data_IF_923734514600
#
_entry.id   IF_923734514600
#
_cell.length_a   1.000
_cell.length_b   1.000
_cell.length_c   1.000
_cell.angle_alpha   90.00
_cell.angle_beta   90.00
_cell.angle_gamma   90.00
#
_symmetry.space_group_name_H-M   'P 1'
#
loop_
_entity.id
_entity.type
_entity.pdbx_description
1 polymer ?
#
# COMPACT_ATOMS: atom_id res chain seq x y z
N UNK A 1 -2.81 0.15 21.66
CA UNK A 1 -3.45 0.87 22.16
C UNK A 1 -4.29 0.71 23.22
N UNK A 2 -4.82 -0.50 23.72
CA UNK A 2 -5.47 -0.79 25.17
C UNK A 2 -4.51 -0.93 25.94
N UNK A 3 -3.47 -1.12 25.96
CA UNK A 3 -2.30 -0.73 27.02
C UNK A 3 -1.94 0.15 27.58
N UNK A 4 -1.35 0.97 26.88
CA UNK A 4 -0.69 2.09 26.43
C UNK A 4 -2.10 3.35 26.46
N UNK A 5 -2.93 3.09 25.86
CA UNK A 5 -3.69 4.41 25.93
C UNK A 5 -5.38 3.94 26.31
N UNK A 6 -6.39 3.54 27.03
CA UNK A 6 -6.81 2.87 27.60
C UNK A 6 -8.47 3.70 26.89
N UNK A 7 -7.82 4.81 26.87
CA UNK A 7 -9.21 6.03 26.86
C UNK A 7 -9.56 6.24 25.63
N UNK A 8 -8.89 5.74 24.99
CA UNK A 8 -8.65 5.69 23.17
C UNK A 8 -9.46 4.62 23.17
N UNK A 9 -10.68 5.01 21.37
CA UNK A 9 -10.76 4.00 20.51
C UNK A 9 -10.81 4.58 19.02
N UNK A 10 -10.28 3.39 18.47
CA UNK A 10 -10.08 3.46 17.30
C UNK A 10 -10.81 2.43 15.99
N UNK A 11 -11.60 3.40 15.37
CA UNK A 11 -12.14 2.41 14.22
C UNK A 11 -11.51 2.83 13.24
N UNK A 12 -11.37 1.64 12.66
CA UNK A 12 -10.69 1.68 10.85
C UNK A 12 -11.63 1.74 10.01
N UNK A 13 -11.52 2.28 8.88
CA UNK A 13 -12.77 2.23 7.62
C UNK A 13 -11.60 1.93 6.55
N UNK A 14 -12.41 1.10 5.24
CA UNK A 14 -11.43 1.25 3.93
C UNK A 14 -11.32 2.18 3.67
N UNK A 15 -10.33 2.64 3.15
CA UNK A 15 -9.64 3.71 2.18
C UNK A 15 -9.97 3.15 0.57
N UNK A 16 -11.32 3.79 0.00
CA UNK A 16 -11.20 3.70 -1.74
C UNK A 16 -10.62 4.46 -2.46
N UNK A 17 -10.12 5.29 -2.18
CA UNK A 17 -9.88 6.73 -2.83
C UNK A 17 -8.02 6.94 -2.93
N UNK A 18 -7.52 7.34 -3.24
CA UNK A 18 -6.32 8.11 -3.75
C UNK A 18 -6.01 9.72 -3.37
N UNK A 19 -7.04 9.90 -2.75
CA UNK A 19 -7.85 11.31 -2.30
C UNK A 19 -8.45 11.33 -1.33
N UNK A 20 -7.80 11.32 0.10
CA UNK A 20 -8.76 11.25 1.39
C UNK A 20 -8.81 12.45 2.05
N UNK A 21 -8.65 13.50 1.09
CA UNK A 21 -9.15 14.94 1.62
C UNK A 21 -10.45 15.30 1.85
N UNK A 22 -11.67 15.21 0.94
CA UNK A 22 -13.11 14.70 1.37
C UNK A 22 -13.39 14.32 2.50
N UNK A 23 -12.42 13.02 2.75
CA UNK A 23 -13.21 11.97 4.42
C UNK A 23 -12.88 12.94 5.66
N UNK A 24 -11.54 13.42 5.02
CA UNK A 24 -10.88 14.91 6.59
C UNK A 24 -11.72 15.96 6.47
N UNK A 25 -12.51 16.34 5.23
CA UNK A 25 -12.96 17.65 5.20
C UNK A 25 -14.56 17.26 5.74
N UNK A 26 -15.07 16.44 5.66
CA UNK A 26 -16.56 15.73 6.03
C UNK A 26 -15.98 15.45 7.17
N UNK A 27 -15.48 15.30 8.42
CA UNK A 27 -15.06 14.73 9.26
C UNK A 27 -15.43 13.17 9.83
N UNK A 28 -15.59 12.63 8.27
CA UNK A 28 -15.80 11.07 8.53
C UNK A 28 -14.71 10.08 8.57
N UNK A 29 -13.50 11.02 8.77
CA UNK A 29 -12.52 10.25 9.42
C UNK A 29 -11.28 11.38 10.17
N UNK A 30 -10.63 10.95 11.04
CA UNK A 30 -9.65 11.77 11.77
C UNK A 30 -8.60 12.26 11.25
N UNK A 31 -7.74 10.61 10.51
CA UNK A 31 -6.34 10.79 9.66
C UNK A 31 -6.98 9.19 8.55
N UNK A 32 -6.43 9.80 7.95
CA UNK A 32 -5.93 8.72 6.30
C UNK A 32 -4.42 8.28 6.85
N UNK A 33 -4.56 6.83 6.59
CA UNK A 33 -3.58 6.36 5.99
C UNK A 33 -3.19 5.59 5.32
N UNK A 34 -1.91 5.88 3.96
CA UNK A 34 -2.28 5.28 2.92
C UNK A 34 -1.11 5.77 1.69
N UNK A 35 -1.18 5.51 0.54
CA UNK A 35 -0.54 6.07 -0.60
C UNK A 35 -1.41 7.04 -1.29
N UNK A 36 -1.08 8.21 -1.05
CA UNK A 36 -1.31 9.60 -1.24
C UNK A 36 -0.54 10.04 -2.38
N UNK A 37 0.19 10.18 -3.42
CA UNK A 37 1.38 10.89 -3.92
C UNK A 37 0.99 12.14 -4.35
N UNK A 38 -0.53 12.37 -5.36
CA UNK A 38 -1.20 13.70 -6.07
C UNK A 38 -1.19 14.62 -4.90
N UNK A 39 -2.44 13.81 -3.67
CA UNK A 39 -2.65 14.97 -2.98
C UNK A 39 -1.24 15.39 -1.92
N UNK A 40 -0.17 14.74 -1.68
CA UNK A 40 0.75 14.90 -1.11
C UNK A 40 1.87 16.29 -1.47
N UNK A 41 1.66 15.90 -3.17
CA UNK A 41 2.42 16.47 -4.44
C UNK A 41 1.40 18.30 -4.57
N UNK A 42 0.24 18.20 -4.69
CA UNK A 42 -0.45 19.43 -4.21
C UNK A 42 -0.46 20.20 -3.18
N UNK A 43 -0.36 19.33 -1.91
CA UNK A 43 0.38 20.45 -0.65
C UNK A 43 0.89 21.08 -1.02
N UNK A 44 2.22 20.42 -0.99
CA UNK A 44 3.55 20.92 -1.35
C UNK A 44 4.03 21.85 -2.12
N UNK A 45 2.63 21.86 -3.20
CA UNK A 45 3.17 23.06 -4.11
C UNK A 45 2.12 23.93 -3.37
N UNK A 46 1.10 23.54 -3.26
CA UNK A 46 0.39 24.87 -2.46
C UNK A 46 1.11 25.68 -0.99
N UNK A 47 2.11 24.94 -0.44
CA UNK A 47 3.01 25.06 0.51
C UNK A 47 4.44 26.03 -0.13
N UNK A 48 4.70 25.77 -1.18
CA UNK A 48 5.65 26.10 -1.65
C UNK A 48 5.20 27.68 -2.84
N UNK A 49 4.58 27.74 -2.45
CA UNK A 49 3.79 29.13 -3.37
C UNK A 49 3.09 30.08 -2.13
N UNK A 50 2.88 29.59 -1.22
CA UNK A 50 2.68 30.50 0.08
C UNK A 50 1.66 30.44 0.19
N UNK A 51 0.61 29.08 -0.42
CA UNK A 51 -0.73 29.36 0.16
C UNK A 51 -0.97 28.57 1.33
N UNK A 52 -2.00 28.56 2.10
CA UNK A 52 -2.56 28.06 3.29
C UNK A 52 -2.60 27.03 2.86
N UNK A 53 -2.00 25.64 3.90
CA UNK A 53 -2.43 24.61 3.86
C UNK A 53 -3.01 24.12 5.27
N UNK A 54 -4.25 23.16 4.63
CA UNK A 54 -5.28 22.90 5.98
C UNK A 54 -4.53 21.51 6.39
N UNK A 55 -3.64 20.65 5.91
CA UNK A 55 -3.31 19.08 6.24
C UNK A 55 -1.64 19.49 6.76
N UNK A 56 -1.62 18.72 7.57
CA UNK A 56 -0.38 17.81 7.74
C UNK A 56 0.12 16.16 7.39
N UNK A 57 1.36 16.48 6.83
CA UNK A 57 1.48 15.05 6.46
C UNK A 57 2.57 14.36 7.45
N UNK A 58 2.95 13.00 7.53
CA UNK A 58 4.00 12.04 8.18
C UNK A 58 4.00 10.95 7.35
N UNK A 59 5.22 10.61 6.58
CA UNK A 59 5.88 9.37 6.19
C UNK A 59 6.03 8.51 7.19
N UNK A 60 5.05 7.26 7.49
CA UNK A 60 5.31 6.43 8.04
C UNK A 60 6.38 5.24 7.62
N UNK A 61 6.38 4.65 6.74
CA UNK A 61 7.16 3.97 5.90
C UNK A 61 7.82 4.22 4.53
N UNK A 62 8.29 3.77 3.61
CA UNK A 62 9.03 3.44 2.17
C UNK A 62 8.12 2.04 2.16
N UNK A 63 7.40 1.63 1.10
CA UNK A 63 6.91 0.29 0.52
C UNK A 63 7.96 -0.39 -0.56
N UNK A 64 8.59 -1.02 -0.59
CA UNK A 64 8.89 -1.98 -1.82
C UNK A 64 7.81 -3.40 -1.97
N UNK A 65 7.79 -3.15 -3.26
CA UNK A 65 6.71 -4.61 -4.02
C UNK A 65 7.76 -5.51 -4.21
N UNK A 66 6.97 -6.93 -4.21
CA UNK A 66 7.32 -7.91 -4.68
C UNK A 66 6.75 -8.44 -5.60
N UNK A 67 6.73 -9.37 -6.45
CA UNK A 67 6.50 -10.68 -7.43
C UNK A 67 6.40 -11.49 -6.73
N UNK A 68 4.88 -12.11 -6.74
CA UNK A 68 4.60 -13.39 -5.45
C UNK A 68 3.93 -14.48 -6.04
N UNK A 69 4.87 -15.48 -5.90
CA UNK A 69 3.96 -16.99 -6.47
C UNK A 69 4.60 -18.21 -5.76
N UNK A 70 3.28 -19.34 -5.50
CA UNK A 70 3.86 -20.21 -4.67
C UNK A 70 4.97 -21.04 -4.88
N UNK A 71 5.72 -21.78 -4.10
CA UNK A 71 6.67 -22.55 -4.27
C UNK A 71 6.41 -23.52 -5.20
N UNK A 72 7.90 -23.51 -6.32
CA UNK A 72 7.61 -24.57 -7.06
C UNK A 72 6.98 -24.06 -8.53
N UNK A 73 6.38 -22.89 -8.91
CA UNK A 73 5.94 -22.33 -10.06
C UNK A 73 7.10 -21.83 -10.62
N UNK A 74 6.60 -22.44 -12.07
CA UNK A 74 7.66 -21.89 -13.43
C UNK A 74 8.93 -21.24 -12.99
N UNK A 75 7.97 -20.25 -13.01
CA UNK A 75 9.00 -18.96 -12.91
C UNK A 75 9.28 -18.35 -11.14
N UNK A 76 9.40 -19.38 -10.77
CA UNK A 76 9.86 -19.08 -8.69
C UNK A 76 11.35 -19.02 -9.27
N UNK A 77 12.08 -20.00 -10.60
CA UNK A 77 13.39 -20.23 -10.30
C UNK A 77 14.48 -19.23 -11.81
N UNK A 78 15.49 -19.23 -12.22
CA UNK A 78 15.62 -18.31 -13.38
C UNK A 78 15.34 -17.09 -13.12
N UNK A 79 15.92 -16.27 -14.20
CA UNK A 79 15.07 -15.15 -14.14
C UNK A 79 14.01 -14.51 -14.80
N UNK A 80 13.06 -13.43 -13.93
CA UNK A 80 11.73 -12.96 -14.02
C UNK A 80 12.17 -12.07 -15.08
N UNK A 81 11.97 -11.96 -16.77
CA UNK A 81 11.98 -11.05 -17.14
C UNK A 81 10.66 -10.27 -17.54
N UNK A 82 11.02 -9.53 -18.18
CA UNK A 82 9.55 -8.22 -18.33
C UNK A 82 8.95 -9.26 -19.09
N UNK A 83 9.09 -9.77 -20.47
CA UNK A 83 8.32 -10.76 -21.41
C UNK A 83 7.71 -11.67 -20.55
N UNK A 84 8.44 -12.71 -20.17
CA UNK A 84 7.65 -13.93 -18.87
C UNK A 84 7.01 -13.60 -17.87
N UNK A 85 6.82 -12.19 -16.83
CA UNK A 85 6.18 -11.79 -16.22
C UNK A 85 4.84 -11.18 -16.78
N UNK A 86 4.79 -10.18 -17.96
CA UNK A 86 3.66 -9.98 -18.95
C UNK A 86 2.95 -11.14 -19.15
N UNK A 87 3.84 -12.09 -19.77
CA UNK A 87 2.99 -13.24 -20.58
C UNK A 87 2.05 -14.21 -19.16
N UNK A 88 2.60 -13.96 -18.17
CA UNK A 88 2.17 -14.80 -17.32
C UNK A 88 0.73 -14.57 -16.78
N UNK A 89 0.08 -15.14 -15.83
CA UNK A 89 -1.60 -14.72 -15.26
C UNK A 89 -1.01 -14.33 -13.80
N UNK A 90 -1.90 -12.81 -13.76
CA UNK A 90 -1.93 -12.56 -12.50
C UNK A 90 -3.46 -12.06 -11.81
N UNK A 91 -3.11 -12.02 -10.46
CA UNK A 91 -4.40 -11.95 -9.89
C UNK A 91 -3.45 -10.32 -9.22
N UNK A 92 -4.66 -8.89 -9.32
CA UNK A 92 -4.07 -8.09 -8.34
C UNK A 92 -4.74 -7.60 -7.17
N UNK A 93 -4.34 -6.93 -6.63
CA UNK A 93 -4.98 -6.18 -4.95
C UNK A 93 -5.31 -5.22 -5.48
N UNK A 94 -6.69 -4.78 -5.58
CA UNK A 94 -7.39 -3.55 -5.55
C UNK A 94 -8.56 -2.97 -4.92
N UNK A 95 -8.18 -1.75 -3.80
CA UNK A 95 -9.10 -1.93 -3.11
C UNK A 95 -10.26 -1.26 -3.05
N UNK A 96 -10.37 -0.30 -4.61
CA UNK A 96 -11.03 -0.08 -4.88
C UNK A 96 -12.21 -0.58 -5.83
N UNK A 97 -11.70 -1.35 -6.21
CA UNK A 97 -12.22 -2.85 -7.16
C UNK A 97 -11.88 -2.13 -8.60
N UNK A 98 -10.77 -1.36 -8.93
CA UNK A 98 -10.77 -1.22 -10.60
C UNK A 98 -9.85 -2.33 -11.10
N UNK A 99 -9.74 -2.82 -12.34
CA UNK A 99 -9.14 -3.88 -12.84
C UNK A 99 -7.73 -3.64 -13.21
N UNK A 100 -7.34 -2.40 -12.60
CA UNK A 100 -5.99 -2.25 -13.29
C UNK A 100 -5.08 -1.04 -11.59
N UNK A 101 -4.09 -1.33 -11.85
CA UNK A 101 -3.47 -0.73 -10.72
C UNK A 101 -1.95 0.09 -11.26
N UNK A 102 -0.77 0.77 -9.86
CA UNK A 102 0.03 1.10 -10.39
C UNK A 102 1.21 0.70 -11.61
N UNK A 103 1.10 -0.95 -11.11
CA UNK A 103 1.78 -2.09 -12.23
C UNK A 103 1.38 -1.86 -13.61
N UNK A 104 0.33 -1.73 -13.72
CA UNK A 104 -0.62 -1.77 -15.18
C UNK A 104 -0.22 -0.19 -15.76
N UNK A 105 -0.49 0.94 -15.11
CA UNK A 105 0.08 2.25 -15.26
C UNK A 105 0.98 2.00 -15.55
N UNK A 106 2.48 1.71 -14.93
CA UNK A 106 4.01 1.29 -15.13
C UNK A 106 4.17 0.64 -16.12
N UNK A 107 3.17 -0.38 -16.64
CA UNK A 107 3.51 -1.58 -17.95
C UNK A 107 3.20 -0.63 -19.19
N UNK A 108 1.94 -0.08 -18.71
CA UNK A 108 1.72 0.83 -19.95
C UNK A 108 2.53 2.19 -20.56
N UNK A 109 3.67 2.70 -19.55
CA UNK A 109 4.33 3.27 -20.16
C UNK A 109 5.54 2.61 -20.84
N UNK A 110 5.85 1.58 -20.95
CA UNK A 110 6.60 0.56 -21.57
C UNK A 110 5.90 0.14 -22.79
N UNK A 111 4.35 0.37 -23.07
CA UNK A 111 4.16 -0.01 -24.30
C UNK A 111 3.53 -1.77 -23.93
N UNK A 112 3.63 -1.91 -22.88
CA UNK A 112 3.29 -3.25 -22.38
C UNK A 112 1.97 -3.61 -21.34
N UNK A 113 1.58 -4.72 -21.56
CA UNK A 113 0.09 -4.91 -21.19
C UNK A 113 0.20 -6.32 -20.27
N UNK A 114 -0.23 -6.84 -18.95
CA UNK A 114 -0.78 -8.39 -18.34
C UNK A 114 -2.15 -8.47 -18.29
N UNK A 115 -1.87 -9.67 -18.31
CA UNK A 115 -3.45 -10.78 -18.41
C UNK A 115 -3.82 -10.84 -16.68
N UNK A 116 -4.79 -9.61 -16.08
CA UNK A 116 -5.16 -9.88 -15.26
C UNK A 116 -6.49 -10.59 -14.36
N UNK A 117 -6.38 -11.88 -14.36
CA UNK A 117 -7.92 -13.03 -14.54
C UNK A 117 -8.83 -12.61 -13.13
N UNK A 118 -8.15 -12.45 -11.81
CA UNK A 118 -8.44 -12.15 -10.69
C UNK A 118 -8.44 -10.66 -9.80
N UNK A 119 -9.48 -9.89 -9.27
CA UNK A 119 -8.97 -9.33 -8.78
C UNK A 119 -9.89 -9.36 -6.99
N UNK A 120 -9.24 -8.70 -6.10
CA UNK A 120 -9.06 -9.36 -5.31
C UNK A 120 -8.79 -7.48 -4.58
N UNK A 121 -9.58 -7.62 -3.03
CA UNK A 121 -9.28 -6.50 -2.09
C UNK A 121 -8.68 -6.64 -0.78
N UNK A 122 -7.99 -7.53 -0.56
CA UNK A 122 -6.96 -7.64 0.15
C UNK A 122 -5.47 -8.79 0.26
N UNK A 123 -4.72 -7.80 0.61
CA UNK A 123 -3.67 -8.82 0.24
C UNK A 123 -3.17 -9.65 1.19
N UNK A 124 -4.18 -10.19 2.07
CA UNK A 124 -4.29 -11.88 2.77
C UNK A 124 -4.56 -12.58 2.04
N UNK A 125 -6.06 -12.32 1.20
CA UNK A 125 -6.68 -13.20 0.08
C UNK A 125 -6.22 -13.66 -0.78
N UNK A 126 -5.08 -12.39 -1.32
CA UNK A 126 -4.10 -12.47 -2.56
C UNK A 126 -2.76 -13.70 -2.48
N UNK A 127 -2.15 -13.93 -0.93
CA UNK A 127 -1.73 -14.79 -0.98
C UNK A 127 -1.62 -15.75 -0.38
N UNK A 128 -2.97 -16.33 0.22
CA UNK A 128 -4.09 -17.68 -0.16
C UNK A 128 -4.16 -18.35 -1.60
N UNK A 129 -4.69 -17.20 -2.32
CA UNK A 129 -4.95 -17.76 -3.46
C UNK A 129 -3.57 -18.28 -4.15
N UNK A 130 -2.57 -17.48 -4.03
CA UNK A 130 -1.31 -17.09 -5.18
C UNK A 130 -1.22 -19.38 -5.02
N UNK A 131 -0.77 -19.33 -3.17
CA UNK A 131 -0.28 -20.36 -2.81
C UNK A 131 -0.96 -21.60 -3.53
N UNK A 132 -2.43 -21.57 -3.88
CA UNK A 132 -3.00 -22.47 -4.92
C UNK A 132 -3.21 -22.70 -6.32
N UNK A 133 -2.78 -21.79 -6.36
CA UNK A 133 -2.28 -21.29 -8.28
C UNK A 133 -1.44 -21.10 -8.62
N UNK A 134 -1.54 -21.17 -9.99
CA UNK A 134 -0.10 -20.35 -11.35
C UNK A 134 -0.43 -19.29 -10.72
N UNK A 135 -1.12 -18.48 -10.45
CA UNK A 135 -0.58 -17.10 -10.80
C UNK A 135 -0.01 -16.15 -9.90
N UNK A 136 0.55 -15.16 -10.34
CA UNK A 136 1.65 -13.74 -10.21
C UNK A 136 0.43 -13.20 -9.41
N UNK A 137 1.04 -12.53 -8.54
CA UNK A 137 0.87 -11.27 -7.84
C UNK A 137 1.50 -10.21 -7.34
N UNK A 138 1.05 -8.60 -6.86
CA UNK A 138 2.39 -8.07 -6.04
C UNK A 138 1.61 -7.53 -4.71
N UNK A 139 2.38 -7.75 -4.14
CA UNK A 139 2.61 -7.36 -2.54
C UNK A 139 3.64 -6.41 -1.71
N UNK A 140 3.33 -5.79 -0.90
CA UNK A 140 4.46 -5.18 0.22
C UNK A 140 5.00 -6.11 0.81
N UNK A 141 6.38 -6.50 0.40
CA UNK A 141 7.32 -6.86 0.91
C UNK A 141 7.75 -7.27 2.30
N UNK A 142 7.00 -6.33 3.03
CA UNK A 142 6.66 -6.13 4.64
C UNK A 142 5.41 -7.14 5.31
N UNK A 143 5.05 -7.18 4.11
CA UNK A 143 3.45 -7.81 4.08
C UNK A 143 3.24 -9.14 3.83
N UNK A 144 4.17 -9.78 3.21
CA UNK A 144 4.72 -11.16 3.46
C UNK A 144 4.68 -11.96 4.28
N UNK A 145 5.40 -12.00 5.05
CA UNK A 145 5.70 -12.32 6.27
C UNK A 145 4.27 -12.74 7.79
N UNK A 146 3.50 -11.39 7.34
CA UNK A 146 2.06 -10.87 8.05
C UNK A 146 1.08 -12.03 7.47
N UNK A 147 1.18 -12.65 6.09
CA UNK A 147 0.28 -13.64 5.54
C UNK A 147 0.19 -14.98 6.55
N UNK A 148 1.24 -15.27 7.25
CA UNK A 148 1.59 -16.36 7.91
C UNK A 148 1.09 -17.77 7.17
N UNK A 149 1.97 -17.65 5.70
CA UNK A 149 2.32 -18.10 4.88
C UNK A 149 3.48 -18.29 3.86
N UNK A 150 4.45 -17.02 4.29
CA UNK A 150 5.46 -16.91 3.73
C UNK A 150 6.56 -17.82 3.30
N UNK A 151 6.76 -18.86 4.09
CA UNK A 151 7.49 -20.20 4.08
C UNK A 151 6.97 -21.28 2.47
N UNK A 152 5.27 -20.75 2.01
CA UNK A 152 5.05 -21.71 1.01
C UNK A 152 5.23 -20.65 -0.37
N UNK A 153 5.33 -19.28 -0.06
CA UNK A 153 5.99 -18.58 -1.27
C UNK A 153 7.18 -17.94 -1.62
N UNK A 154 7.33 -17.42 -2.67
CA UNK A 154 8.61 -17.34 -3.28
C UNK A 154 8.61 -15.72 -3.88
N UNK A 155 8.94 -15.04 -3.28
CA UNK A 155 9.66 -13.41 -3.53
C UNK A 155 10.58 -13.40 -4.46
N UNK A 156 10.31 -12.26 -5.83
CA UNK A 156 11.17 -11.79 -6.88
C UNK A 156 10.93 -10.22 -7.19
N UNK A 157 12.28 -9.64 -7.26
CA UNK A 157 12.00 -8.50 -7.88
C UNK A 157 10.80 -8.10 -8.57
N UNK A 158 10.58 -7.27 -9.15
CA UNK A 158 9.41 -6.70 -10.04
C UNK A 158 10.28 -6.37 -11.34
N UNK A 159 10.28 -7.29 -12.42
CA UNK A 159 11.08 -6.78 -13.86
C UNK A 159 11.10 -5.78 -14.81
N UNK A 160 10.28 -4.54 -13.97
CA UNK A 160 10.26 -3.33 -14.46
C UNK A 160 10.23 -2.11 -12.89
N UNK A 161 10.65 -1.10 -13.45
CA UNK A 161 10.98 0.00 -12.39
C UNK A 161 9.47 0.70 -11.87
N UNK A 162 9.07 0.80 -10.76
CA UNK A 162 7.95 1.16 -10.12
C UNK A 162 8.25 2.24 -9.20
N UNK A 163 7.00 3.33 -9.16
CA UNK A 163 7.71 4.04 -8.32
C UNK A 163 7.87 3.60 -6.54
N UNK A 164 8.45 4.45 -6.14
CA UNK A 164 8.38 3.68 -4.51
C UNK A 164 7.04 4.08 -4.55
N UNK A 165 6.65 3.29 -3.30
CA UNK A 165 4.92 3.28 -2.45
C UNK A 165 5.40 3.68 -1.28
N UNK A 166 4.88 4.93 -1.32
CA UNK A 166 5.06 5.36 0.50
C UNK A 166 3.78 5.45 1.31
N UNK A 167 4.06 4.68 2.25
CA UNK A 167 2.70 5.10 3.23
C UNK A 167 2.94 6.32 4.26
N UNK A 168 1.95 7.44 3.98
CA UNK A 168 1.60 8.42 4.86
C UNK A 168 0.56 8.34 5.77
N UNK A 169 0.59 8.97 6.53
CA UNK A 169 -0.34 9.52 7.80
C UNK A 169 -0.92 10.92 7.20
N UNK A 170 -1.99 11.10 7.11
CA UNK A 170 -2.76 12.51 6.32
C UNK A 170 -3.43 13.50 7.42
N UNK A 171 -3.71 14.18 7.94
CA UNK A 171 -4.68 14.41 8.83
C UNK A 171 -4.87 16.02 8.73
N UNK A 172 -6.10 16.26 9.24
CA UNK A 172 -6.25 18.00 9.17
C UNK A 172 -5.41 18.83 10.54
N UNK A 173 -4.79 19.99 10.46
CA UNK A 173 -4.20 21.17 11.03
C UNK A 173 -4.79 21.26 12.26
N UNK A 174 -6.36 20.80 12.85
CA UNK A 174 -7.17 21.59 13.68
C UNK A 174 -7.65 20.44 14.63
N UNK A 175 -7.81 20.52 15.93
CA UNK A 175 -9.17 19.64 16.41
C UNK A 175 -8.82 19.63 18.13
N UNK A 176 -9.72 19.35 18.78
CA UNK A 176 -9.75 19.71 20.27
C UNK A 176 -8.63 17.95 20.55
N UNK A 177 -8.63 17.23 19.60
CA UNK A 177 -7.75 15.91 19.39
C UNK A 177 -6.99 15.71 19.34
N UNK A 178 -5.80 16.98 19.41
CA UNK A 178 -4.42 17.04 19.02
C UNK A 178 -3.52 16.20 19.67
N UNK A 179 -3.51 15.67 21.00
CA UNK A 179 -2.78 15.38 21.73
C UNK A 179 -3.29 13.37 21.64
N UNK A 180 -4.04 12.95 21.14
CA UNK A 180 -4.87 11.63 21.13
C UNK A 180 -4.18 11.37 19.08
N UNK A 181 -3.98 12.66 18.61
CA UNK A 181 -3.86 12.51 17.25
C UNK A 181 -2.28 12.16 17.24
N UNK A 182 -1.52 12.75 18.05
CA UNK A 182 -0.26 12.93 18.34
C UNK A 182 0.37 11.36 18.65
N UNK A 183 -0.23 11.08 19.76
CA UNK A 183 -0.34 9.97 20.31
C UNK A 183 -0.25 8.61 19.23
N UNK A 184 -1.69 8.78 18.49
CA UNK A 184 -1.84 7.88 16.99
C UNK A 184 -0.75 7.87 16.21
N UNK A 185 -0.15 9.08 15.92
CA UNK A 185 0.94 9.00 14.97
C UNK A 185 2.48 9.08 15.81
N UNK A 186 2.93 8.80 16.85
CA UNK A 186 3.71 8.12 17.37
C UNK A 186 3.53 6.15 17.62
N UNK A 187 2.76 6.21 17.68
CA UNK A 187 1.96 4.29 17.80
C UNK A 187 2.20 3.86 16.45
N UNK A 188 1.79 4.50 15.74
CA UNK A 188 1.94 3.87 14.13
C UNK A 188 3.26 3.60 13.40
N UNK A 189 4.32 4.85 13.74
CA UNK A 189 5.21 5.24 13.73
C UNK A 189 6.42 4.14 14.11
N UNK A 190 6.18 3.88 15.82
CA UNK A 190 6.52 2.71 16.09
C UNK A 190 6.32 1.83 15.72
N UNK A 191 4.91 0.82 15.55
CA UNK A 191 4.55 0.14 14.60
C UNK A 191 5.46 -0.16 13.59
N UNK A 192 5.37 0.87 12.63
CA UNK A 192 6.03 0.64 11.03
C UNK A 192 7.39 0.22 11.07
N UNK A 193 8.13 1.01 12.22
CA UNK A 193 9.40 0.94 12.35
C UNK A 193 9.88 -0.45 12.52
N UNK A 194 8.97 -1.29 13.64
CA UNK A 194 9.39 -2.38 14.37
C UNK A 194 8.80 -3.59 12.96
N UNK A 195 8.31 -3.31 11.93
CA UNK A 195 8.03 -4.38 11.19
C UNK A 195 9.35 -4.26 9.79
N UNK A 196 9.98 -2.81 10.02
CA UNK A 196 11.01 -3.14 8.93
C UNK A 196 12.50 -3.44 9.78
N UNK A 197 12.72 -3.55 10.96
CA UNK A 197 14.00 -3.98 11.58
C UNK A 197 13.94 -5.73 11.19
N UNK A 198 15.00 -5.78 10.39
CA UNK A 198 15.63 -7.23 10.18
C UNK A 198 16.28 -7.69 11.23
#
# INVERSE_FOLDING_TARGET
IEREAPGISVRVLPLTTRDPRRLLDEESADMAVGYFPAALADLTARAQSGGAVAYDSRRLYDGEYMCVMRQGHPLATGELSLDTYCAARHMLVSFSGRPFGFIDEALASLGRTRRVVITVNQFFTAGRVVVGSDLLTVLPRHFIPVTGIADKLVQRPLPLNVPAVHVDALWRRRGPQEKAMEWLLHALARSARSMFRD
#
